data_IF_842954681888
#
_entry.id   IF_842954681888
#
_cell.length_a   1.000
_cell.length_b   1.000
_cell.length_c   1.000
_cell.angle_alpha   90.00
_cell.angle_beta   90.00
_cell.angle_gamma   90.00
#
_symmetry.space_group_name_H-M   'P 1'
#
loop_
_entity.id
_entity.type
_entity.pdbx_description
1 polymer ?
#
# COMPACT_ATOMS: atom_id res chain seq x y z
N UNK A 1 48.26 36.33 -24.56
CA UNK A 1 47.00 35.91 -25.30
C UNK A 1 46.86 34.52 -24.31
N UNK A 2 45.96 34.21 -23.26
CA UNK A 2 46.00 32.44 -22.87
C UNK A 2 44.48 32.69 -22.32
N UNK A 3 43.42 32.48 -23.32
CA UNK A 3 41.96 32.37 -22.62
C UNK A 3 42.20 30.97 -21.49
N UNK A 4 41.92 31.26 -20.38
CA UNK A 4 41.39 30.21 -19.77
C UNK A 4 40.16 29.60 -20.04
N UNK A 5 40.14 28.06 -19.76
CA UNK A 5 38.59 27.72 -19.39
C UNK A 5 37.21 27.32 -19.42
N UNK A 6 37.08 27.19 -20.67
CA UNK A 6 35.07 26.83 -20.51
C UNK A 6 35.72 25.60 -20.33
N UNK A 7 34.72 26.12 -18.60
CA UNK A 7 34.42 24.65 -18.23
C UNK A 7 33.37 24.08 -18.99
N UNK A 8 33.67 22.84 -19.44
CA UNK A 8 32.37 22.11 -20.04
C UNK A 8 31.49 21.33 -18.92
N UNK A 9 30.90 21.87 -18.51
CA UNK A 9 29.45 21.65 -17.28
C UNK A 9 28.73 20.55 -17.72
N UNK A 10 29.30 19.53 -18.14
CA UNK A 10 28.57 18.31 -19.24
C UNK A 10 27.03 17.99 -18.63
N UNK A 11 26.13 18.25 -19.82
CA UNK A 11 25.00 18.01 -19.02
C UNK A 11 24.84 16.37 -18.64
N UNK A 12 24.00 16.34 -17.64
CA UNK A 12 24.14 15.22 -16.97
C UNK A 12 23.59 15.26 -15.14
N UNK A 13 23.09 14.23 -14.68
CA UNK A 13 22.90 13.82 -13.34
C UNK A 13 24.78 14.27 -12.46
N UNK A 14 24.08 14.34 -11.21
CA UNK A 14 25.34 14.55 -10.74
C UNK A 14 26.06 12.89 -10.39
N UNK A 15 27.52 13.14 -11.23
CA UNK A 15 28.17 11.33 -11.68
C UNK A 15 27.49 10.79 -9.86
N UNK A 16 28.18 11.31 -9.12
CA UNK A 16 27.90 10.92 -7.06
C UNK A 16 26.61 9.95 -7.07
N UNK A 17 25.63 10.58 -7.53
CA UNK A 17 24.00 10.27 -7.35
C UNK A 17 23.97 9.07 -8.42
N UNK A 18 24.31 9.13 -9.15
CA UNK A 18 24.24 7.98 -10.27
C UNK A 18 24.74 6.74 -9.63
N UNK A 19 26.79 7.06 -9.31
CA UNK A 19 26.79 6.16 -8.82
C UNK A 19 26.79 5.40 -7.25
N UNK A 20 25.99 6.39 -6.36
CA UNK A 20 25.17 5.57 -4.99
C UNK A 20 23.44 5.17 -5.91
N UNK A 21 23.00 5.18 -6.38
CA UNK A 21 22.16 4.19 -7.26
C UNK A 21 22.67 3.18 -7.53
N UNK A 22 23.75 2.77 -8.56
CA UNK A 22 24.35 1.54 -8.82
C UNK A 22 25.15 0.66 -7.47
N UNK A 23 25.22 1.26 -6.71
CA UNK A 23 26.17 0.64 -5.61
C UNK A 23 25.36 0.64 -4.93
N UNK A 24 23.67 0.75 -4.22
CA UNK A 24 23.02 0.24 -3.82
C UNK A 24 21.60 -0.60 -4.37
N UNK A 25 21.30 -0.46 -5.96
CA UNK A 25 20.95 -1.73 -6.69
C UNK A 25 21.86 -2.64 -6.99
N UNK A 26 23.16 -2.89 -7.06
CA UNK A 26 24.47 -3.36 -6.82
C UNK A 26 23.84 -4.62 -5.62
N UNK A 27 23.95 -4.15 -4.42
CA UNK A 27 23.86 -4.75 -2.89
C UNK A 27 22.72 -5.35 -2.86
N UNK A 28 21.24 -5.35 -4.14
CA UNK A 28 20.17 -6.27 -3.37
C UNK A 28 20.21 -7.42 -4.13
N UNK A 29 20.48 -8.39 -3.62
CA UNK A 29 20.78 -9.65 -3.65
C UNK A 29 19.38 -10.04 -3.63
N UNK A 30 19.48 -10.73 -5.00
CA UNK A 30 17.80 -11.24 -5.00
C UNK A 30 17.57 -12.49 -4.23
N UNK A 31 18.47 -13.29 -3.68
CA UNK A 31 18.45 -14.64 -3.09
C UNK A 31 18.22 -14.28 -1.33
N UNK A 32 18.64 -13.14 -0.68
CA UNK A 32 18.35 -12.64 0.18
C UNK A 32 17.28 -11.90 0.65
N UNK A 33 16.73 -11.77 -0.44
CA UNK A 33 15.47 -10.51 -0.02
C UNK A 33 14.05 -11.11 -0.25
N UNK A 34 13.06 -11.38 0.18
CA UNK A 34 11.27 -11.59 -0.42
C UNK A 34 11.24 -11.39 -1.74
N UNK A 35 10.96 -12.68 -2.42
CA UNK A 35 10.37 -12.35 -4.09
C UNK A 35 9.87 -10.97 -4.36
N UNK A 36 8.40 -10.85 -3.59
CA UNK A 36 7.93 -9.69 -3.74
C UNK A 36 8.61 -8.24 -3.55
N UNK A 37 9.60 -8.36 -2.55
CA UNK A 37 10.31 -6.99 -2.32
C UNK A 37 11.21 -7.23 -3.72
N UNK A 38 11.95 -8.06 -4.16
CA UNK A 38 12.67 -7.84 -5.22
C UNK A 38 11.94 -7.85 -6.55
N UNK A 39 10.68 -7.45 -6.68
CA UNK A 39 9.77 -7.68 -7.84
C UNK A 39 9.51 -5.85 -7.57
N UNK A 40 9.01 -5.44 -6.32
CA UNK A 40 8.77 -3.87 -6.05
C UNK A 40 10.36 -3.14 -6.49
N UNK A 41 11.17 -4.02 -6.18
CA UNK A 41 12.78 -2.92 -6.48
C UNK A 41 13.05 -2.71 -8.01
N UNK A 42 12.60 -4.23 -8.53
CA UNK A 42 12.75 -3.82 -9.99
C UNK A 42 11.54 -2.68 -10.49
N UNK A 43 10.30 -2.98 -10.53
CA UNK A 43 9.03 -1.69 -11.25
C UNK A 43 9.79 -0.78 -10.85
N UNK A 44 10.26 -0.53 -9.66
CA UNK A 44 11.08 0.94 -9.12
C UNK A 44 11.93 1.30 -10.08
N UNK A 45 12.93 0.48 -10.03
CA UNK A 45 14.29 0.95 -10.86
C UNK A 45 13.27 1.37 -12.09
N UNK A 46 12.70 0.06 -12.71
CA UNK A 46 12.40 0.32 -13.86
C UNK A 46 11.51 1.74 -14.48
N UNK A 47 10.66 2.24 -13.44
CA UNK A 47 10.23 3.23 -13.37
C UNK A 47 11.54 4.76 -13.20
N UNK A 48 11.87 4.88 -12.51
CA UNK A 48 13.16 5.53 -12.53
C UNK A 48 13.92 5.60 -14.39
N UNK A 49 13.64 4.92 -13.96
CA UNK A 49 14.60 4.46 -15.97
C UNK A 49 14.12 5.17 -16.90
N UNK A 50 12.61 4.60 -16.91
CA UNK A 50 11.53 5.27 -17.81
C UNK A 50 11.42 6.67 -17.64
N UNK A 51 11.36 6.86 -16.71
CA UNK A 51 11.23 8.90 -16.40
C UNK A 51 12.73 9.63 -16.66
N UNK A 52 13.67 9.40 -16.49
CA UNK A 52 14.54 9.39 -16.95
C UNK A 52 15.12 9.65 -18.82
N UNK A 53 14.38 7.99 -19.11
CA UNK A 53 14.35 8.09 -20.56
C UNK A 53 13.30 9.42 -21.33
N UNK A 54 12.06 9.69 -20.52
CA UNK A 54 11.00 10.11 -20.91
C UNK A 54 11.62 12.07 -21.13
N UNK A 55 12.16 12.57 -19.98
CA UNK A 55 12.93 13.33 -19.52
C UNK A 55 14.11 13.75 -20.97
N UNK A 56 14.78 12.92 -20.94
CA UNK A 56 15.74 12.91 -22.65
C UNK A 56 15.39 12.88 -23.75
N UNK A 57 14.10 12.31 -24.22
CA UNK A 57 13.55 12.17 -25.50
C UNK A 57 12.28 12.94 -25.89
N UNK A 58 11.56 13.05 -24.92
CA UNK A 58 9.81 13.77 -25.15
C UNK A 58 10.28 15.02 -24.17
N UNK A 59 10.66 15.43 -23.22
CA UNK A 59 10.08 16.63 -22.29
C UNK A 59 9.20 16.87 -22.07
N UNK A 60 8.39 16.12 -22.45
CA UNK A 60 6.93 15.86 -20.85
C UNK A 60 7.11 14.30 -20.94
N UNK A 61 6.79 14.25 -19.80
CA UNK A 61 6.43 13.54 -18.64
C UNK A 61 5.12 13.72 -17.85
N UNK A 62 4.00 12.94 -18.40
CA UNK A 62 2.73 12.87 -17.90
C UNK A 62 2.57 11.59 -17.11
N UNK A 63 2.76 11.93 -15.23
CA UNK A 63 2.43 10.98 -14.27
C UNK A 63 1.11 10.88 -13.90
N UNK A 64 0.48 10.33 -14.03
CA UNK A 64 -0.75 9.69 -13.25
C UNK A 64 -0.90 9.19 -11.98
N UNK A 65 -0.72 9.88 -11.00
CA UNK A 65 -0.06 9.69 -9.60
C UNK A 65 0.85 9.79 -8.49
N UNK A 66 0.61 10.15 -7.41
CA UNK A 66 1.16 10.73 -6.61
C UNK A 66 1.45 9.97 -4.91
N UNK A 67 2.27 9.22 -4.80
CA UNK A 67 2.84 8.12 -3.77
C UNK A 67 1.88 7.25 -3.49
N UNK A 68 1.28 6.36 -5.05
CA UNK A 68 0.42 5.80 -4.79
C UNK A 68 0.37 4.79 -5.67
N UNK A 69 2.30 3.90 -6.17
CA UNK A 69 2.71 3.22 -6.93
C UNK A 69 2.84 2.26 -6.11
N UNK A 70 3.36 2.08 -5.07
CA UNK A 70 3.84 0.93 -4.12
C UNK A 70 2.61 -0.05 -3.82
N UNK A 71 1.19 0.82 -3.54
CA UNK A 71 0.04 -0.02 -3.05
C UNK A 71 -0.46 -1.13 -4.23
N UNK A 72 -0.37 -0.38 -5.90
CA UNK A 72 -0.76 -1.29 -6.70
C UNK A 72 0.27 -2.42 -7.13
N UNK A 73 1.40 -1.70 -6.96
CA UNK A 73 2.84 -2.96 -7.52
C UNK A 73 2.40 -3.62 -6.06
N UNK A 74 2.51 -3.92 -5.12
CA UNK A 74 2.43 -4.43 -4.00
C UNK A 74 1.76 -5.59 -4.72
N UNK A 75 0.15 -5.02 -4.70
CA UNK A 75 -1.06 -5.49 -4.94
C UNK A 75 -1.13 -6.56 -5.98
N UNK A 76 -0.29 -5.83 -7.44
CA UNK A 76 -0.38 -6.62 -8.88
C UNK A 76 0.56 -8.05 -8.74
N UNK A 77 1.46 -7.26 -7.71
CA UNK A 77 2.56 -8.19 -7.49
C UNK A 77 2.32 -9.72 -6.56
N UNK A 78 1.30 -9.83 -5.83
CA UNK A 78 1.08 -10.59 -5.09
C UNK A 78 0.73 -11.73 -5.45
N UNK A 79 1.32 -12.92 -4.63
CA UNK A 79 0.93 -14.29 -5.32
C UNK A 79 0.26 -15.35 -4.22
N UNK A 80 0.11 -15.06 -3.40
CA UNK A 80 -0.43 -16.17 -2.09
C UNK A 80 -1.49 -15.05 -1.36
N UNK A 81 -1.48 -13.78 -0.40
CA UNK A 81 -1.99 -13.37 0.41
C UNK A 81 -2.15 -12.14 0.44
N UNK A 82 -3.27 -11.65 0.52
CA UNK A 82 -3.04 -10.42 0.86
C UNK A 82 -3.99 -10.29 2.27
N UNK A 83 -3.47 -9.48 3.23
CA UNK A 83 -4.45 -9.09 4.57
C UNK A 83 -4.38 -8.11 4.95
N UNK A 84 -5.67 -7.24 5.32
CA UNK A 84 -6.21 -5.72 4.81
C UNK A 84 -6.72 -5.27 6.66
N UNK A 85 -6.25 -4.58 7.31
CA UNK A 85 -7.00 -3.72 8.42
C UNK A 85 -7.47 -2.17 7.66
N UNK A 86 -8.83 -1.86 7.39
CA UNK A 86 -9.00 -0.66 7.32
C UNK A 86 -9.60 0.44 8.28
N UNK A 87 -9.49 0.79 8.47
CA UNK A 87 -9.95 2.10 9.78
C UNK A 87 -11.37 2.76 8.82
N UNK A 88 -12.40 2.24 9.75
CA UNK A 88 -13.43 3.21 8.94
C UNK A 88 -13.43 4.91 8.42
N UNK A 89 -13.05 5.53 9.35
CA UNK A 89 -12.86 6.91 9.11
C UNK A 89 -12.07 6.85 8.11
N UNK A 90 -11.13 6.05 7.43
CA UNK A 90 -9.87 6.29 6.76
C UNK A 90 -10.27 5.85 5.33
N UNK A 91 -10.81 4.57 5.05
CA UNK A 91 -11.37 3.60 4.21
C UNK A 91 -12.83 4.16 3.87
N UNK A 92 -13.67 4.41 4.61
CA UNK A 92 -15.12 4.10 4.48
C UNK A 92 -15.88 5.22 5.32
N UNK A 93 -15.59 6.32 5.80
CA UNK A 93 -16.30 7.25 6.15
C UNK A 93 -16.14 8.55 5.00
N UNK A 94 -16.46 9.79 5.22
CA UNK A 94 -17.16 11.01 4.30
C UNK A 94 -15.78 11.40 3.30
N UNK A 95 -14.79 10.61 3.47
CA UNK A 95 -13.43 11.25 2.46
C UNK A 95 -12.82 10.00 1.66
N UNK A 96 -13.46 8.86 1.70
CA UNK A 96 -12.89 7.44 1.45
C UNK A 96 -12.18 7.09 0.07
N UNK A 97 -11.15 6.45 0.92
CA UNK A 97 -10.15 5.80 0.18
C UNK A 97 -10.49 5.68 -0.94
N UNK A 98 -11.53 4.46 -0.75
CA UNK A 98 -11.95 3.52 -1.73
C UNK A 98 -12.72 4.00 -3.01
N UNK A 99 -13.48 5.11 -2.70
CA UNK A 99 -14.43 5.89 -3.60
C UNK A 99 -13.44 6.80 -4.51
N UNK A 100 -11.81 6.73 -4.14
CA UNK A 100 -10.83 7.55 -5.04
C UNK A 100 -10.82 7.01 -6.62
N UNK A 101 -10.03 7.33 -7.10
CA UNK A 101 -9.08 6.84 -8.34
C UNK A 101 -8.23 5.67 -7.99
N UNK A 102 -7.25 5.52 -7.22
CA UNK A 102 -6.32 5.11 -6.26
C UNK A 102 -7.50 3.94 -5.68
N UNK A 103 -8.30 3.87 -5.40
CA UNK A 103 -8.73 2.88 -4.49
C UNK A 103 -9.75 1.93 -5.38
N UNK A 104 -9.97 2.67 -6.65
CA UNK A 104 -10.64 1.76 -7.63
C UNK A 104 -10.00 0.94 -7.74
N UNK A 105 -8.80 1.29 -8.82
CA UNK A 105 -7.43 0.66 -9.38
C UNK A 105 -7.47 0.03 -8.44
N UNK A 106 -7.16 -0.28 -6.88
CA UNK A 106 -6.44 -1.23 -6.12
C UNK A 106 -7.31 -2.03 -5.93
N UNK A 107 -8.37 -1.95 -5.51
CA UNK A 107 -10.09 -3.10 -5.94
C UNK A 107 -9.99 -3.93 -7.34
N UNK A 108 -9.56 -3.83 -8.51
CA UNK A 108 -9.81 -3.93 -9.57
C UNK A 108 -8.62 -4.92 -9.68
N UNK A 109 -7.34 -4.45 -8.90
CA UNK A 109 -5.77 -5.53 -8.88
C UNK A 109 -6.19 -6.21 -7.82
N UNK A 110 -7.08 -6.46 -6.92
CA UNK A 110 -7.67 -7.50 -6.18
C UNK A 110 -8.37 -8.25 -6.13
N UNK A 111 -9.84 -7.68 -7.54
CA UNK A 111 -10.59 -8.80 -8.08
C UNK A 111 -9.33 -9.55 -8.85
N UNK A 112 -8.45 -9.20 -9.92
CA UNK A 112 -8.09 -9.92 -10.78
C UNK A 112 -6.85 -11.07 -10.01
N UNK A 113 -6.73 -10.99 -8.58
CA UNK A 113 -5.62 -11.57 -7.88
C UNK A 113 -6.56 -12.75 -7.59
N UNK A 114 -8.15 -12.21 -6.75
CA UNK A 114 -8.93 -12.97 -6.20
C UNK A 114 -9.01 -14.40 -7.50
N UNK A 115 -9.66 -13.63 -8.91
CA UNK A 115 -9.41 -14.66 -10.14
C UNK A 115 -7.92 -15.51 -9.76
N UNK A 116 -7.25 -15.08 -10.03
CA UNK A 116 -5.75 -16.24 -10.22
C UNK A 116 -5.62 -17.25 -9.14
N UNK A 117 -6.86 -16.86 -7.77
CA UNK A 117 -6.93 -18.29 -6.98
C UNK A 117 -5.78 -17.34 -5.84
N UNK A 118 -5.57 -16.09 -5.50
CA UNK A 118 -4.84 -15.60 -4.41
C UNK A 118 -6.00 -14.93 -3.30
N UNK A 119 -5.27 -15.48 -2.11
CA UNK A 119 -6.48 -15.06 -0.72
C UNK A 119 -6.38 -13.71 -0.69
N UNK A 120 -7.12 -13.30 -0.58
CA UNK A 120 -7.33 -11.43 0.12
C UNK A 120 -8.47 -11.32 1.01
N UNK A 121 -8.03 -10.77 2.40
CA UNK A 121 -8.95 -11.01 3.08
C UNK A 121 -9.07 -9.04 4.14
N UNK A 122 -10.07 -8.94 4.57
CA UNK A 122 -10.00 -7.34 5.10
C UNK A 122 -10.79 -7.43 5.93
N UNK A 123 -10.66 -6.72 7.39
CA UNK A 123 -10.98 -6.34 8.37
C UNK A 123 -11.30 -4.49 8.38
N UNK A 124 -12.95 -4.26 8.30
CA UNK A 124 -12.94 -3.16 8.53
C UNK A 124 -13.16 -2.57 10.38
N UNK A 125 -12.52 -2.01 10.72
CA UNK A 125 -12.59 -1.52 12.24
C UNK A 125 -13.45 -0.51 12.72
N UNK A 126 -14.80 -0.50 12.55
CA UNK A 126 -16.01 0.37 12.94
C UNK A 126 -15.21 1.12 14.82
N UNK A 127 -15.43 2.60 14.38
CA UNK A 127 -15.07 3.49 15.54
C UNK A 127 -16.17 3.58 16.32
N UNK A 128 -17.28 3.74 15.92
CA UNK A 128 -18.88 3.58 17.03
C UNK A 128 -19.42 2.55 16.56
N UNK A 129 -20.36 1.95 17.68
CA UNK A 129 -21.62 0.54 17.84
C UNK A 129 -22.25 0.92 16.64
N UNK A 130 -22.49 2.25 16.36
CA UNK A 130 -23.52 2.64 15.05
C UNK A 130 -23.01 3.07 13.82
N UNK A 131 -21.50 2.95 13.70
CA UNK A 131 -20.97 3.11 12.39
C UNK A 131 -21.24 1.84 11.29
N UNK A 132 -22.33 1.11 11.23
CA UNK A 132 -23.29 0.75 10.41
C UNK A 132 -23.75 0.80 9.56
N UNK A 133 -23.48 1.77 8.35
CA UNK A 133 -24.14 3.25 7.64
C UNK A 133 -24.32 2.39 6.61
N UNK A 134 -25.19 2.68 5.54
CA UNK A 134 -25.67 1.89 4.35
C UNK A 134 -24.12 2.07 3.57
N UNK A 135 -23.40 2.76 3.40
CA UNK A 135 -21.99 3.00 2.67
C UNK A 135 -21.16 2.20 2.99
N UNK A 136 -21.18 1.20 4.31
CA UNK A 136 -20.32 0.39 4.80
C UNK A 136 -20.91 -0.74 4.33
N UNK A 137 -22.05 -0.96 4.20
CA UNK A 137 -23.23 -2.17 3.86
C UNK A 137 -22.57 -2.54 2.37
N UNK A 138 -22.79 -1.65 1.94
CA UNK A 138 -22.41 -1.17 0.32
C UNK A 138 -20.90 -1.92 -0.23
N UNK A 139 -20.27 -1.13 0.28
CA UNK A 139 -18.57 -1.96 0.40
C UNK A 139 -18.34 -2.77 0.89
N UNK A 140 -18.72 -3.48 1.94
CA UNK A 140 -18.64 -4.99 1.97
C UNK A 140 -18.97 -5.47 1.00
N UNK A 141 -20.60 -5.23 0.63
CA UNK A 141 -21.47 -5.78 -0.78
C UNK A 141 -20.09 -5.81 -2.08
N UNK A 142 -19.54 -4.97 -2.17
CA UNK A 142 -18.67 -4.81 -3.26
C UNK A 142 -17.44 -5.74 -3.62
N UNK A 143 -16.98 -5.26 -2.16
CA UNK A 143 -15.61 -6.22 -1.77
C UNK A 143 -15.77 -8.02 -1.96
N UNK A 144 -17.19 -8.18 -1.41
CA UNK A 144 -17.32 -9.62 -1.57
C UNK A 144 -18.01 -10.09 -2.53
N UNK A 145 -18.55 -8.96 -3.39
CA UNK A 145 -18.73 -9.45 -4.92
C UNK A 145 -17.15 -9.69 -6.04
N UNK A 146 -16.04 -9.01 -5.22
CA UNK A 146 -15.41 -9.11 -6.00
C UNK A 146 -14.26 -10.32 -5.57
N UNK A 147 -14.79 -11.61 -4.63
CA UNK A 147 -14.25 -12.63 -4.16
C UNK A 147 -13.24 -12.05 -2.59
N UNK A 148 -13.29 -10.71 -2.33
CA UNK A 148 -12.40 -10.39 -0.92
C UNK A 148 -13.66 -10.95 -0.08
N UNK A 149 -12.91 -11.76 0.74
CA UNK A 149 -13.17 -12.41 2.11
C UNK A 149 -13.15 -10.92 2.99
N UNK A 150 -14.05 -10.42 3.44
CA UNK A 150 -14.77 -8.88 4.62
C UNK A 150 -15.15 -9.64 5.80
N UNK A 151 -14.81 -9.03 6.54
CA UNK A 151 -15.06 -9.10 8.24
C UNK A 151 -15.55 -7.86 8.67
N UNK A 152 -15.90 -7.49 9.74
CA UNK A 152 -16.07 -6.19 10.52
C UNK A 152 -15.54 -6.87 11.82
N UNK A 153 -15.19 -5.63 12.90
CA UNK A 153 -14.53 -5.37 14.06
C UNK A 153 -15.20 -4.19 14.63
N UNK A 154 -16.27 -4.67 15.28
CA UNK A 154 -16.54 -3.85 16.05
C UNK A 154 -16.30 -3.34 17.77
N UNK A 155 -16.28 -1.36 18.23
CA UNK A 155 -15.83 -1.23 18.98
C UNK A 155 -15.71 -1.80 20.67
N UNK A 156 -16.89 -2.44 21.08
CA UNK A 156 -16.73 -3.88 21.81
C UNK A 156 -15.45 -5.06 21.74
N UNK A 157 -15.78 -5.33 20.56
CA UNK A 157 -14.32 -6.60 20.13
C UNK A 157 -13.40 -6.19 20.35
N UNK A 158 -12.64 -5.00 20.39
CA UNK A 158 -11.61 -4.47 20.21
C UNK A 158 -10.64 -4.68 21.51
N UNK A 159 -11.27 -4.62 22.74
CA UNK A 159 -10.52 -5.03 24.17
C UNK A 159 -10.35 -5.81 24.14
N UNK A 160 -10.77 -7.34 23.02
CA UNK A 160 -9.96 -8.84 23.48
C UNK A 160 -8.73 -8.42 22.53
N UNK A 161 -8.22 -7.78 22.00
CA UNK A 161 -6.82 -7.70 21.26
C UNK A 161 -5.82 -6.15 21.46
N UNK A 162 -4.68 -7.06 21.89
CA UNK A 162 -3.76 -5.89 22.40
C UNK A 162 -3.48 -4.69 21.26
N UNK A 163 -3.19 -3.34 21.53
CA UNK A 163 -1.96 -2.90 20.63
C UNK A 163 -3.28 -1.76 19.37
N UNK A 164 -2.51 -0.31 19.49
CA UNK A 164 -3.32 0.43 18.56
C UNK A 164 -4.22 -0.12 17.53
N UNK A 165 -4.69 0.37 16.99
CA UNK A 165 -5.31 0.33 15.49
C UNK A 165 -4.66 0.97 14.65
N UNK A 166 -4.45 0.24 13.02
CA UNK A 166 -3.90 0.63 12.48
C UNK A 166 -4.30 0.31 11.08
N UNK A 167 -4.24 1.39 9.97
CA UNK A 167 -4.13 0.65 8.68
C UNK A 167 -2.87 0.07 8.17
N UNK A 168 -3.36 -1.15 8.01
CA UNK A 168 -1.90 -1.99 7.32
C UNK A 168 -2.66 -2.71 5.94
N UNK A 169 -1.52 -2.99 5.57
CA UNK A 169 -1.94 -4.20 4.55
C UNK A 169 -0.58 -4.65 4.67
N UNK A 170 -0.60 -6.34 4.66
CA UNK A 170 0.34 -7.74 4.41
C UNK A 170 0.31 -8.24 3.34
N UNK A 171 0.79 -8.50 2.62
CA UNK A 171 1.65 -9.09 0.95
C UNK A 171 2.50 -9.98 1.27
N UNK A 172 1.47 -11.52 1.18
CA UNK A 172 2.25 -12.61 0.56
C UNK A 172 2.92 -13.10 1.79
N UNK A 173 2.73 -12.70 3.24
CA UNK A 173 3.30 -12.91 4.65
C UNK A 173 4.88 -12.23 4.54
N UNK A 174 5.05 -11.26 3.82
CA UNK A 174 6.47 -11.27 3.46
C UNK A 174 7.07 -9.26 3.13
N UNK A 175 5.86 -8.52 3.31
CA UNK A 175 6.02 -7.02 3.14
C UNK A 175 4.15 -6.61 4.36
N UNK A 176 4.68 -5.76 5.02
CA UNK A 176 3.64 -4.70 5.76
C UNK A 176 3.86 -3.56 4.95
N UNK A 177 2.98 -2.93 4.69
CA UNK A 177 2.24 -1.87 4.40
C UNK A 177 1.56 -1.01 5.21
N UNK A 178 2.30 0.01 6.39
CA UNK A 178 1.63 0.73 7.22
C UNK A 178 1.30 2.16 6.72
N UNK A 179 -0.17 2.70 7.07
CA UNK A 179 -0.38 3.84 6.48
C UNK A 179 -0.56 4.69 8.32
N UNK A 180 -0.23 5.68 8.51
CA UNK A 180 -0.23 6.73 9.85
C UNK A 180 -1.24 7.75 9.63
N UNK A 181 -2.73 7.84 9.68
CA UNK A 181 -2.87 9.27 9.45
C UNK A 181 -3.30 10.35 10.47
N UNK A 182 -2.91 11.64 10.04
CA UNK A 182 -2.80 12.31 10.65
C UNK A 182 -4.06 12.92 11.80
N UNK A 183 -3.71 13.26 13.27
CA UNK A 183 -4.43 13.46 14.14
C UNK A 183 -6.04 14.37 13.45
N UNK A 184 -7.13 14.21 13.44
CA UNK A 184 -8.38 15.09 12.76
C UNK A 184 -8.01 16.39 13.22
N UNK A 185 -7.58 17.21 12.53
CA UNK A 185 -7.69 18.51 12.71
C UNK A 185 -8.62 19.35 11.00
N UNK A 186 -9.82 18.72 11.56
CA UNK A 186 -10.99 19.87 11.14
C UNK A 186 -11.81 19.16 9.97
N UNK A 187 -12.48 19.48 9.11
CA UNK A 187 -13.62 18.85 8.08
C UNK A 187 -13.34 17.77 6.96
N UNK A 188 -11.95 18.48 6.86
CA UNK A 188 -11.01 18.10 5.42
C UNK A 188 -10.58 16.34 6.19
N UNK A 189 -10.79 15.48 5.32
CA UNK A 189 -10.54 14.27 5.44
C UNK A 189 -9.32 13.69 6.16
N UNK A 190 -9.43 12.30 6.27
CA UNK A 190 -7.79 12.42 7.24
C UNK A 190 -6.74 12.52 5.98
N UNK A 191 -5.81 12.90 6.69
CA UNK A 191 -4.41 13.03 5.53
C UNK A 191 -3.51 11.92 6.31
N UNK A 192 -2.75 11.21 5.15
CA UNK A 192 -2.02 10.20 5.43
C UNK A 192 -0.68 11.04 5.50
N UNK A 193 -0.11 10.81 6.62
CA UNK A 193 1.11 11.21 7.15
C UNK A 193 2.31 11.12 6.69
N UNK A 194 2.03 9.12 7.16
CA UNK A 194 3.07 8.70 6.65
C UNK A 194 2.89 7.65 6.29
N UNK A 195 3.60 6.83 5.15
CA UNK A 195 3.51 5.24 4.41
C UNK A 195 4.71 4.46 4.78
N UNK A 196 4.84 3.59 5.41
CA UNK A 196 5.97 2.95 5.94
C UNK A 196 5.69 1.19 5.54
N UNK A 197 6.83 1.10 4.22
CA UNK A 197 7.48 -0.06 4.11
C UNK A 197 7.86 -1.27 5.01
N UNK A 198 7.96 -2.45 5.17
CA UNK A 198 8.43 -3.29 6.47
C UNK A 198 8.95 -4.64 5.68
N UNK A 199 10.31 -4.74 5.66
CA UNK A 199 9.80 -6.49 5.01
C UNK A 199 10.48 -7.45 5.95
N UNK A 200 10.95 -6.57 7.15
CA UNK A 200 12.07 -7.27 8.83
C UNK A 200 10.97 -8.48 8.64
N UNK A 201 11.55 -9.62 8.72
CA UNK A 201 10.71 -11.17 8.96
C UNK A 201 9.57 -10.99 10.17
N UNK A 202 10.29 -10.42 11.20
CA UNK A 202 9.80 -10.86 12.89
C UNK A 202 8.48 -9.27 13.05
N UNK A 203 8.74 -8.53 12.27
CA UNK A 203 7.95 -7.81 12.15
C UNK A 203 7.18 -8.04 11.41
N UNK A 204 6.80 -8.63 10.32
CA UNK A 204 5.90 -8.72 9.34
C UNK A 204 4.90 -9.87 9.49
N UNK A 205 5.62 -11.24 10.64
CA UNK A 205 5.29 -12.37 11.26
C UNK A 205 4.08 -11.91 12.54
N UNK A 206 4.79 -10.62 13.40
CA UNK A 206 4.49 -10.26 14.25
C UNK A 206 2.46 -9.23 13.97
N UNK A 207 2.80 -8.82 12.84
CA UNK A 207 1.98 -8.26 11.70
C UNK A 207 0.56 -9.44 11.42
N UNK A 208 1.08 -10.30 11.39
CA UNK A 208 0.03 -11.75 10.77
C UNK A 208 -0.66 -12.55 11.99
N UNK A 209 0.33 -12.67 12.95
CA UNK A 209 -0.23 -13.39 13.78
C UNK A 209 -1.44 -12.17 14.52
N UNK A 210 -0.79 -10.70 14.83
CA UNK A 210 -2.26 -9.80 15.39
C UNK A 210 -3.19 -9.67 14.09
N UNK A 211 -2.99 -9.94 13.11
CA UNK A 211 -4.38 -10.09 11.87
C UNK A 211 -5.18 -11.35 11.70
N UNK A 212 -4.58 -12.05 12.44
CA UNK A 212 -5.48 -13.18 12.66
C UNK A 212 -5.96 -13.61 13.93
N UNK A 213 -5.63 -13.12 15.01
CA UNK A 213 -6.09 -12.45 16.08
C UNK A 213 -7.19 -11.34 16.41
N UNK A 214 -6.70 -10.58 15.05
CA UNK A 214 -8.26 -9.64 15.15
C UNK A 214 -9.08 -10.54 13.89
N UNK A 215 -8.88 -11.46 13.20
CA UNK A 215 -10.08 -12.08 11.83
C UNK A 215 -10.74 -13.23 12.84
N UNK A 216 -10.29 -13.55 14.28
CA UNK A 216 -11.05 -14.31 14.89
C UNK A 216 -12.28 -14.05 15.50
N UNK A 217 -11.91 -12.68 16.04
CA UNK A 217 -13.06 -11.78 16.67
C UNK A 217 -13.96 -11.35 15.87
N UNK A 218 -13.33 -10.96 14.66
CA UNK A 218 -14.20 -9.95 13.63
C UNK A 218 -15.32 -11.03 13.11
N UNK A 219 -16.44 -10.20 12.99
CA UNK A 219 -17.62 -10.78 12.50
C UNK A 219 -18.27 -11.11 10.55
N UNK A 220 -18.97 -12.12 10.38
CA UNK A 220 -19.19 -11.23 9.18
C UNK A 220 -19.86 -10.49 8.68
N UNK A 221 -19.63 -9.42 8.06
CA UNK A 221 -21.17 -8.33 7.29
C UNK A 221 -22.49 -8.32 7.18
N UNK A 222 -23.07 -7.86 7.92
CA UNK A 222 -24.26 -7.54 7.90
C UNK A 222 -25.11 -9.51 7.70
N UNK A 223 -24.59 -10.47 7.93
CA UNK A 223 -25.25 -11.79 8.13
C UNK A 223 -26.69 -11.29 9.24
N UNK A 224 -28.22 -11.22 8.60
CA UNK A 224 -28.96 -10.92 9.00
C UNK A 224 -29.95 -10.42 8.54
#
# INVERSE_FOLDING_TARGET
MVRPHEENEGLGLPPELVRRLIDSVTKVDRDAIPALAFRLATTELARVSTFFEALATSGEVTYEGEDRDWLLSLTSGSHHSIEAVSLYNVDVGRHHFLTTDLGRRYLAEQARLCDRGVRVRRIHVLDAADAHGEELREVCRQQRELGIDVRILNPADRDEVHGPMRDIIIFDETVSYETTPAAETGDDGPIIVATRLVLQPDWVRRRGEWFGELWEVATEPFDG
#
